data_IF_384684186033
#
_entry.id   IF_384684186033
#
_cell.length_a   1.000
_cell.length_b   1.000
_cell.length_c   1.000
_cell.angle_alpha   90.00
_cell.angle_beta   90.00
_cell.angle_gamma   90.00
#
_symmetry.space_group_name_H-M   'P 1'
#
loop_
_entity.id
_entity.type
_entity.pdbx_description
1 polymer ?
#
# COMPACT_ATOMS: atom_id res chain seq x y z
N UNK A 1 -20.75 -7.57 -7.52
CA UNK A 1 -20.67 -6.53 -8.41
C UNK A 1 -19.52 -5.46 -7.58
N UNK A 2 -19.08 -4.61 -9.03
CA UNK A 2 -18.42 -3.81 -8.78
C UNK A 2 -18.53 -2.44 -7.96
N UNK A 3 -17.46 -2.26 -7.14
CA UNK A 3 -17.54 -0.70 -6.24
C UNK A 3 -16.62 -0.07 -6.99
N UNK A 4 -17.28 1.02 -6.99
CA UNK A 4 -16.19 2.06 -7.42
C UNK A 4 -15.63 2.72 -6.72
N UNK A 5 -13.98 3.21 -7.24
CA UNK A 5 -12.52 3.08 -6.41
C UNK A 5 -11.54 3.25 -7.06
N UNK A 6 -10.78 4.30 -6.68
CA UNK A 6 -9.41 4.54 -7.11
C UNK A 6 -8.34 3.69 -6.65
N UNK A 7 -7.58 3.66 -6.85
CA UNK A 7 -6.48 3.07 -6.51
C UNK A 7 -5.12 4.26 -6.51
N UNK A 8 -4.50 4.33 -5.13
CA UNK A 8 -3.48 5.32 -5.66
C UNK A 8 -1.86 5.16 -5.00
N UNK A 9 -1.26 4.80 -5.82
CA UNK A 9 0.43 4.14 -5.50
C UNK A 9 0.80 4.96 -4.66
N UNK A 10 1.24 4.80 -3.02
CA UNK A 10 1.99 6.06 -2.43
C UNK A 10 3.16 6.19 -3.01
N UNK A 11 3.82 7.47 -3.42
CA UNK A 11 5.33 7.82 -3.59
C UNK A 11 6.02 7.79 -2.34
N UNK A 12 7.42 7.61 -2.86
CA UNK A 12 8.44 7.51 -1.91
C UNK A 12 9.52 8.29 -2.46
N UNK A 13 9.36 9.15 -2.62
CA UNK A 13 10.16 9.93 -3.58
C UNK A 13 10.57 11.85 -2.79
N UNK A 14 9.48 12.04 -1.76
CA UNK A 14 10.37 13.50 -1.09
C UNK A 14 9.10 14.41 -1.81
N UNK A 15 8.32 14.26 -2.60
CA UNK A 15 8.12 15.16 -3.99
C UNK A 15 6.29 15.39 -2.91
N UNK A 16 5.62 16.26 -4.04
CA UNK A 16 4.48 16.94 -3.72
C UNK A 16 3.44 16.36 -5.04
N UNK A 17 2.92 15.45 -4.83
CA UNK A 17 1.82 14.79 -5.95
C UNK A 17 0.62 15.35 -6.06
N UNK A 18 0.29 15.12 -7.00
CA UNK A 18 -1.36 15.57 -7.47
C UNK A 18 -2.31 14.41 -8.30
N UNK A 19 -3.45 14.32 -8.03
CA UNK A 19 -4.42 13.52 -8.51
C UNK A 19 -5.85 13.77 -8.23
N UNK A 20 -6.21 13.20 -9.15
CA UNK A 20 -8.13 13.88 -10.12
C UNK A 20 -8.55 12.57 -8.85
N UNK A 21 -9.65 13.10 -8.25
CA UNK A 21 -10.47 11.94 -7.75
C UNK A 21 -12.17 11.74 -7.64
N UNK A 22 -12.45 11.63 -8.39
CA UNK A 22 -14.00 11.38 -8.76
C UNK A 22 -14.48 11.32 -7.10
N UNK A 23 -15.70 12.30 -7.01
CA UNK A 23 -16.52 12.35 -5.89
C UNK A 23 -16.99 11.20 -5.26
N UNK A 24 -17.28 11.19 -4.38
CA UNK A 24 -17.79 10.16 -3.57
C UNK A 24 -17.34 8.46 -4.01
N UNK A 25 -16.53 8.70 -4.11
CA UNK A 25 -15.43 7.23 -4.47
C UNK A 25 -14.72 6.58 -2.95
N UNK A 26 -14.79 5.80 -2.85
CA UNK A 26 -13.13 5.06 -2.30
C UNK A 26 -11.95 5.21 -2.49
N UNK A 27 -11.30 5.07 -1.43
CA UNK A 27 -10.10 5.30 -1.69
C UNK A 27 -9.19 4.31 -1.34
N UNK A 28 -7.87 3.62 -2.34
CA UNK A 28 -6.90 2.60 -1.68
C UNK A 28 -5.86 2.77 -1.89
N UNK A 29 -5.32 3.12 -0.70
CA UNK A 29 -4.26 3.76 -0.72
C UNK A 29 -3.21 2.68 -0.89
N UNK A 30 -1.68 2.39 -1.24
CA UNK A 30 -1.25 1.13 -1.01
C UNK A 30 0.12 1.23 -1.56
N UNK A 31 1.53 0.84 -1.46
CA UNK A 31 2.80 0.64 -1.87
C UNK A 31 3.74 -0.34 -1.25
N UNK A 32 4.44 -1.00 -1.97
CA UNK A 32 5.51 -2.00 -1.96
C UNK A 32 6.89 -2.06 -1.80
N UNK A 33 7.87 -2.31 -1.06
CA UNK A 33 9.06 -2.36 -1.16
C UNK A 33 9.09 -4.11 -1.67
N UNK A 34 10.63 -3.81 -1.90
CA UNK A 34 11.10 -5.67 -2.13
C UNK A 34 13.07 -5.35 -1.88
N UNK A 35 12.96 -6.87 -0.76
CA UNK A 35 14.95 -6.59 -0.39
C UNK A 35 15.42 -7.20 -1.13
N UNK A 36 16.56 -7.02 -1.44
CA UNK A 36 17.63 -7.26 -2.50
C UNK A 36 19.01 -6.60 -1.70
N UNK A 37 19.75 -6.63 -2.92
CA UNK A 37 21.19 -6.32 -2.36
C UNK A 37 21.48 -5.25 -3.28
N UNK A 38 22.70 -4.19 -3.17
CA UNK A 38 22.67 -3.05 -3.76
C UNK A 38 22.82 -3.32 -5.40
N UNK A 39 23.07 -4.24 -5.76
CA UNK A 39 23.42 -4.25 -7.36
C UNK A 39 22.03 -5.41 -8.09
N UNK A 40 20.76 -5.40 -7.08
CA UNK A 40 20.25 -6.44 -7.34
C UNK A 40 18.75 -6.52 -6.91
N UNK A 41 17.47 -7.19 -6.84
CA UNK A 41 16.81 -7.71 -6.01
C UNK A 41 16.86 -9.35 -6.11
N UNK A 42 16.65 -9.57 -4.94
CA UNK A 42 16.55 -11.48 -4.85
C UNK A 42 15.33 -12.16 -5.08
N UNK A 43 15.77 -12.79 -6.12
CA UNK A 43 14.72 -13.35 -6.92
C UNK A 43 13.97 -14.65 -6.05
N UNK A 44 13.08 -14.99 -6.16
CA UNK A 44 12.30 -16.12 -5.72
C UNK A 44 12.61 -17.52 -5.32
N UNK A 45 13.65 -17.51 -6.59
CA UNK A 45 14.30 -18.87 -7.11
C UNK A 45 15.75 -19.19 -6.65
N UNK A 46 16.12 -20.51 -5.96
CA UNK A 46 17.60 -20.21 -5.89
C UNK A 46 17.97 -20.65 -4.18
N UNK A 47 19.36 -20.90 -4.16
CA UNK A 47 19.41 -21.30 -2.68
C UNK A 47 19.38 -20.08 -1.07
N UNK A 48 19.00 -19.35 -1.88
CA UNK A 48 18.62 -18.02 -1.16
C UNK A 48 16.98 -17.87 -0.60
N UNK A 49 16.66 -18.69 -0.55
CA UNK A 49 14.83 -18.43 -0.82
C UNK A 49 14.01 -18.55 0.84
N UNK A 50 15.08 -19.67 1.68
CA UNK A 50 14.90 -19.46 2.83
C UNK A 50 15.53 -18.27 3.88
N UNK A 51 16.53 -17.79 3.05
CA UNK A 51 17.11 -16.41 4.62
C UNK A 51 16.12 -15.13 3.38
N UNK A 52 15.66 -15.34 2.49
CA UNK A 52 14.74 -14.13 1.77
C UNK A 52 13.14 -14.34 2.45
N UNK A 53 12.91 -15.24 2.73
CA UNK A 53 11.45 -15.16 3.43
C UNK A 53 11.53 -14.87 4.92
N UNK A 54 12.60 -15.13 5.56
CA UNK A 54 12.92 -14.56 7.04
C UNK A 54 12.84 -12.96 6.74
N UNK A 55 13.68 -12.74 5.86
CA UNK A 55 13.49 -10.64 5.73
C UNK A 55 12.69 -10.31 5.31
N UNK A 56 11.98 -10.75 4.45
CA UNK A 56 10.24 -10.28 4.14
C UNK A 56 9.63 -10.20 5.16
N UNK A 57 9.65 -11.33 6.24
CA UNK A 57 8.82 -11.34 7.34
C UNK A 57 9.09 -10.56 8.95
N UNK A 58 10.76 -10.32 8.59
CA UNK A 58 11.21 -9.11 9.10
C UNK A 58 11.22 -8.20 9.15
N UNK A 59 10.97 -7.49 8.11
CA UNK A 59 10.49 -5.59 7.18
C UNK A 59 9.55 -5.27 8.48
N UNK A 60 8.14 -6.32 9.14
CA UNK A 60 7.59 -5.29 9.79
C UNK A 60 8.17 -5.03 10.95
N UNK A 61 8.95 -5.15 11.53
CA UNK A 61 9.50 -4.82 12.49
C UNK A 61 10.61 -3.56 12.34
N UNK A 62 11.04 -3.52 11.35
CA UNK A 62 12.05 -2.28 10.68
C UNK A 62 11.30 -0.91 9.79
N UNK A 63 9.78 -1.22 9.30
CA UNK A 63 9.40 -0.47 8.17
C UNK A 63 8.29 -0.10 9.02
N UNK A 64 7.81 1.24 8.97
CA UNK A 64 6.65 2.30 9.49
C UNK A 64 6.39 2.59 8.22
N UNK A 65 5.04 2.46 8.18
CA UNK A 65 4.53 3.14 6.83
C UNK A 65 2.74 4.12 7.36
N UNK A 66 2.56 5.06 7.38
CA UNK A 66 1.93 5.91 7.55
C UNK A 66 1.24 6.59 6.67
N UNK A 67 -0.05 6.82 6.66
CA UNK A 67 -0.81 8.16 5.77
C UNK A 67 -1.89 8.61 6.65
N UNK A 68 -1.39 10.00 6.97
CA UNK A 68 -2.89 10.99 7.34
C UNK A 68 -3.64 12.00 6.50
N UNK A 69 -4.74 11.96 6.56
CA UNK A 69 -5.48 12.30 5.79
C UNK A 69 -6.18 13.61 6.80
N UNK A 70 -6.74 14.73 6.57
CA UNK A 70 -6.91 15.70 7.22
C UNK A 70 -7.97 15.73 8.57
N UNK A 71 -8.69 14.37 8.42
CA UNK A 71 -9.75 14.01 9.30
C UNK A 71 -8.94 12.86 10.22
N UNK A 72 -7.69 11.88 9.97
CA UNK A 72 -7.39 10.58 10.27
C UNK A 72 -5.79 10.50 9.98
N UNK A 73 -4.91 10.05 11.01
CA UNK A 73 -3.81 9.39 10.57
C UNK A 73 -3.46 7.89 10.90
N UNK A 74 -3.85 7.18 9.95
CA UNK A 74 -3.48 5.71 10.43
C UNK A 74 -2.76 4.94 10.02
N UNK A 75 -2.15 3.82 10.67
CA UNK A 75 -0.98 3.03 10.08
C UNK A 75 -1.31 2.47 8.92
N UNK A 76 -0.54 2.39 7.64
CA UNK A 76 -1.08 1.19 6.89
C UNK A 76 -1.11 -0.55 7.75
N UNK A 77 -2.20 -1.47 6.78
CA UNK A 77 -1.98 -2.75 7.29
C UNK A 77 -0.68 -3.25 6.27
N UNK A 78 0.16 -4.12 6.78
CA UNK A 78 1.15 -4.53 6.34
C UNK A 78 0.96 -6.01 5.70
N UNK A 79 1.07 -6.54 4.32
CA UNK A 79 0.80 -7.77 4.16
C UNK A 79 2.47 -8.24 3.21
N UNK A 80 2.32 -9.86 2.58
CA UNK A 80 3.16 -9.96 1.62
C UNK A 80 2.86 -10.09 0.05
N UNK A 81 4.21 -9.28 -0.39
CA UNK A 81 3.79 -8.56 -1.86
C UNK A 81 4.52 -9.72 -2.94
N UNK A 82 4.26 -10.01 -4.24
CA UNK A 82 4.58 -10.87 -4.88
C UNK A 82 4.68 -10.65 -6.37
N UNK A 83 5.53 -9.94 -7.04
CA UNK A 83 5.18 -9.76 -8.42
C UNK A 83 6.71 -10.53 -8.96
N UNK A 84 6.19 -10.80 -10.43
CA UNK A 84 7.08 -11.18 -11.44
C UNK A 84 8.30 -11.86 -10.64
N UNK A 85 7.74 -13.28 -10.03
CA UNK A 85 9.06 -14.30 -9.60
C UNK A 85 9.83 -13.01 -8.08
N UNK A 86 9.72 -11.74 -7.73
CA UNK A 86 10.03 -11.70 -6.43
C UNK A 86 9.19 -11.34 -4.83
N UNK A 87 10.13 -11.30 -4.51
CA UNK A 87 9.16 -11.34 -2.80
C UNK A 87 9.15 -10.42 -2.41
N UNK A 88 8.29 -9.38 -1.38
CA UNK A 88 7.96 -7.91 -0.64
C UNK A 88 7.23 -7.69 0.12
N UNK A 89 7.24 -6.80 0.67
CA UNK A 89 6.44 -5.99 1.59
C UNK A 89 5.29 -5.14 1.04
N UNK A 90 3.65 -5.39 1.14
CA UNK A 90 3.06 -4.59 0.82
C UNK A 90 2.55 -3.74 1.74
N UNK A 91 2.34 -2.24 1.94
CA UNK A 91 1.01 -1.51 2.89
C UNK A 91 0.20 -0.90 2.31
N UNK A 92 -1.13 -1.17 2.80
CA UNK A 92 -2.10 -0.53 1.94
C UNK A 92 -2.95 0.07 3.20
N UNK A 93 -4.39 0.71 2.80
CA UNK A 93 -5.49 1.02 3.75
C UNK A 93 -6.78 1.30 2.45
N UNK A 94 -7.92 0.49 2.75
CA UNK A 94 -8.61 1.26 1.96
C UNK A 94 -9.91 2.37 2.36
N UNK A 95 -9.91 3.48 2.68
CA UNK A 95 -10.64 4.33 2.84
C UNK A 95 -12.18 4.75 2.08
N UNK A 96 -13.12 5.19 3.07
CA UNK A 96 -14.61 5.59 2.33
C UNK A 96 -14.07 6.89 1.69
N UNK A 97 -15.01 7.68 1.01
CA UNK A 97 -14.46 8.84 0.20
C UNK A 97 -14.68 9.91 1.08
N UNK A 98 -13.50 10.22 0.94
CA UNK A 98 -13.24 11.66 1.57
C UNK A 98 -14.11 13.16 0.92
N UNK A 99 -13.81 14.08 1.75
CA UNK A 99 -13.98 15.42 1.34
C UNK A 99 -13.40 16.32 0.91
N UNK A 100 -13.37 16.71 -0.62
CA UNK A 100 -12.21 16.96 -1.26
C UNK A 100 -12.65 18.50 -1.38
N UNK A 101 -11.45 19.35 -1.66
CA UNK A 101 -9.91 18.82 -1.97
C UNK A 101 -9.41 18.56 -0.67
N UNK A 102 -8.38 18.05 -0.44
CA UNK A 102 -7.73 17.07 0.50
C UNK A 102 -6.10 16.91 0.07
N UNK A 103 -5.28 17.05 1.24
CA UNK A 103 -3.87 16.72 1.26
C UNK A 103 -4.28 15.29 1.85
N UNK A 104 -3.41 14.30 1.64
CA UNK A 104 -2.75 12.73 2.08
C UNK A 104 -1.21 12.72 2.29
N UNK A 105 -1.13 13.51 3.64
CA UNK A 105 0.56 13.11 3.86
C UNK A 105 1.16 11.51 4.27
N UNK A 106 2.31 11.26 3.47
CA UNK A 106 2.46 10.13 3.71
C UNK A 106 4.03 10.29 4.52
N UNK A 107 4.31 8.81 5.17
CA UNK A 107 5.24 8.50 5.83
C UNK A 107 5.46 7.22 6.08
N UNK A 108 6.76 7.16 5.37
CA UNK A 108 7.58 6.11 5.10
C UNK A 108 8.91 6.33 6.15
N UNK A 109 8.82 5.22 7.38
CA UNK A 109 10.03 4.93 7.88
C UNK A 109 11.07 3.64 8.24
N UNK A 110 12.06 3.83 7.87
CA UNK A 110 13.07 2.36 8.26
C UNK A 110 14.00 2.66 9.15
N UNK A 111 13.85 1.78 10.13
CA UNK A 111 14.69 1.78 11.26
C UNK A 111 15.88 0.54 11.26
N UNK A 112 16.56 0.63 12.30
CA UNK A 112 17.42 -0.35 12.53
C UNK A 112 18.48 -0.39 11.72
N UNK A 113 19.34 -1.79 11.92
CA UNK A 113 20.91 -1.90 10.94
C UNK A 113 20.44 -2.75 10.19
N UNK A 114 21.02 -2.26 8.60
CA UNK A 114 20.49 -3.19 7.27
C UNK A 114 20.79 -5.02 8.07
N UNK A 115 20.08 -6.11 7.78
CA UNK A 115 20.08 -7.32 7.98
C UNK A 115 20.69 -7.83 6.80
N UNK A 116 21.85 -9.14 6.58
CA UNK A 116 22.62 -9.12 5.69
C UNK A 116 22.02 -10.94 5.53
N UNK A 117 22.40 -10.80 3.93
CA UNK A 117 22.58 -12.70 2.91
C UNK A 117 23.70 -12.71 2.49
N UNK A 118 23.70 -13.54 2.94
CA UNK A 118 25.25 -14.01 2.68
C UNK A 118 26.47 -13.15 2.79
N UNK A 119 26.18 -12.36 3.91
CA UNK A 119 27.11 -11.58 4.44
C UNK A 119 26.99 -10.45 3.13
N UNK A 120 26.40 -10.26 2.18
CA UNK A 120 25.95 -8.42 2.33
C UNK A 120 24.50 -8.28 2.31
N UNK A 121 24.60 -6.60 2.69
CA UNK A 121 24.24 -5.61 2.89
C UNK A 121 22.08 -6.06 2.10
N UNK A 122 21.38 -5.86 3.14
CA UNK A 122 20.10 -5.73 2.19
C UNK A 122 19.99 -4.16 2.28
N UNK A 123 19.47 -4.13 1.05
CA UNK A 123 18.56 -2.69 0.80
C UNK A 123 17.08 -2.86 0.44
N UNK A 124 16.38 -2.15 0.09
CA UNK A 124 14.82 -2.18 -0.09
C UNK A 124 14.88 -1.27 -1.64
N UNK A 125 14.00 -1.89 -2.02
CA UNK A 125 13.92 -1.32 -3.52
C UNK A 125 12.20 -1.16 -3.31
N UNK A 126 12.19 -0.01 -4.23
CA UNK A 126 10.78 0.33 -4.95
C UNK A 126 10.36 -0.05 -6.08
N UNK A 127 8.81 -0.45 -6.32
CA UNK A 127 8.22 -0.85 -7.46
C UNK A 127 9.56 0.01 -8.77
N UNK A 128 9.57 1.13 -8.23
CA UNK A 128 10.31 1.97 -9.97
C UNK A 128 11.71 2.09 -10.05
N UNK A 129 12.07 0.63 -9.09
CA UNK A 129 13.71 0.22 -9.38
C UNK A 129 14.72 1.10 -8.41
N UNK A 130 14.27 2.07 -7.56
CA UNK A 130 14.95 2.77 -6.73
C UNK A 130 15.46 2.08 -5.45
N UNK A 131 16.39 2.25 -4.58
CA UNK A 131 16.71 1.70 -3.49
C UNK A 131 16.56 2.52 -2.07
N UNK A 132 16.29 2.45 -1.27
CA UNK A 132 16.05 3.12 -0.05
C UNK A 132 17.11 2.60 1.15
N UNK A 133 17.23 3.59 1.41
CA UNK A 133 18.55 3.90 2.63
C UNK A 133 18.13 2.70 3.89
N UNK A 134 18.87 2.16 4.84
CA UNK A 134 18.53 1.70 6.07
C UNK A 134 18.34 3.27 6.82
N UNK A 135 17.42 3.46 7.91
CA UNK A 135 17.55 4.75 8.83
C UNK A 135 17.12 6.34 8.09
N UNK A 136 16.24 5.44 6.80
CA UNK A 136 15.59 6.99 6.42
C UNK A 136 14.07 6.71 6.91
N UNK A 137 13.69 8.42 7.02
CA UNK A 137 12.43 8.48 6.92
C UNK A 137 12.34 9.38 5.60
N UNK A 138 11.21 8.91 4.65
CA UNK A 138 10.79 9.69 3.27
C UNK A 138 8.99 9.76 3.50
N UNK A 139 9.08 11.44 3.28
CA UNK A 139 7.97 12.38 3.73
C UNK A 139 7.36 12.66 2.21
N UNK A 140 5.56 12.15 1.56
CA UNK A 140 5.52 12.65 0.83
C UNK A 140 4.01 12.89 0.60
N UNK A 141 3.75 13.89 -0.22
CA UNK A 141 2.42 14.78 -0.27
C UNK A 141 1.52 14.22 -1.38
N UNK A 142 0.73 13.74 -1.61
CA UNK A 142 -0.09 13.49 -2.59
C UNK A 142 -1.50 14.35 -2.44
N UNK A 143 -1.75 15.94 -2.98
CA UNK A 143 -3.05 16.76 -3.31
C UNK A 143 -4.42 15.96 -4.03
N UNK A 144 -5.52 15.60 -3.07
CA UNK A 144 -6.21 15.05 -4.03
C UNK A 144 -7.12 16.24 -4.39
N UNK A 145 -7.66 16.10 -5.61
CA UNK A 145 -8.97 17.29 -6.33
C UNK A 145 -9.57 16.71 -6.65
N UNK A 146 -11.14 17.23 -6.60
CA UNK A 146 -11.88 16.67 -7.49
C UNK A 146 -12.07 16.77 -8.68
N UNK A 147 -12.77 15.27 -9.21
CA UNK A 147 -12.69 15.38 -10.76
C UNK A 147 -13.86 14.96 -11.57
N UNK A 148 -14.33 15.72 -12.51
CA UNK A 148 -15.86 15.73 -12.96
C UNK A 148 -16.09 14.15 -13.79
N UNK A 149 -14.87 13.30 -13.90
CA UNK A 149 -14.33 12.09 -14.69
C UNK A 149 -15.12 10.73 -13.50
N UNK A 150 -16.38 9.91 -14.32
CA UNK A 150 -16.61 8.73 -13.53
C UNK A 150 -15.32 8.28 -12.99
N UNK A 151 -15.55 7.25 -11.90
CA UNK A 151 -14.84 6.39 -11.23
C UNK A 151 -14.44 5.27 -12.24
N UNK A 152 -13.08 4.68 -12.51
CA UNK A 152 -12.30 3.86 -13.16
C UNK A 152 -13.72 2.20 -12.43
N UNK A 153 -14.60 1.77 -12.92
CA UNK A 153 -14.76 0.58 -12.60
C UNK A 153 -13.78 -0.45 -12.15
N UNK A 154 -13.21 -0.77 -11.03
CA UNK A 154 -12.52 -2.14 -11.17
C UNK A 154 -13.39 -3.58 -11.53
N UNK A 155 -13.24 -4.31 -12.09
CA UNK A 155 -13.79 -5.43 -12.33
C UNK A 155 -13.58 -6.62 -11.11
N UNK A 156 -14.32 -6.80 -10.48
CA UNK A 156 -14.65 -7.19 -9.29
C UNK A 156 -14.30 -8.79 -9.36
N UNK A 157 -13.95 -9.22 -10.32
CA UNK A 157 -13.24 -10.15 -10.81
C UNK A 157 -11.81 -11.01 -10.03
N UNK A 158 -11.87 -10.92 -8.74
CA UNK A 158 -10.97 -11.27 -8.20
C UNK A 158 -9.30 -11.76 -8.41
N UNK A 159 -9.04 -10.89 -8.72
CA UNK A 159 -7.48 -10.82 -8.77
C UNK A 159 -6.77 -10.72 -7.89
N UNK A 160 -6.51 -11.69 -7.35
CA UNK A 160 -5.03 -12.28 -6.93
C UNK A 160 -4.62 -11.30 -5.38
N UNK A 161 -4.98 -10.29 -4.99
CA UNK A 161 -4.73 -9.62 -3.72
C UNK A 161 -5.42 -10.28 -2.62
N UNK A 162 -7.28 -10.58 -3.25
CA UNK A 162 -8.12 -11.11 -2.26
C UNK A 162 -8.05 -13.02 -2.07
N UNK A 163 -7.28 -13.53 -2.35
CA UNK A 163 -7.60 -15.05 -1.95
C UNK A 163 -7.34 -15.59 -0.20
N UNK A 164 -7.08 -14.50 0.90
CA UNK A 164 -7.28 -14.24 2.13
C UNK A 164 -7.88 -13.41 3.14
N UNK A 165 -8.40 -12.13 2.45
CA UNK A 165 -9.17 -11.24 3.49
C UNK A 165 -10.12 -11.20 3.29
N UNK A 166 -11.37 -11.23 4.19
CA UNK A 166 -12.37 -10.50 4.78
C UNK A 166 -12.42 -9.53 4.43
N UNK A 167 -12.53 -8.24 3.29
CA UNK A 167 -12.69 -7.09 3.24
C UNK A 167 -14.09 -7.19 3.62
N UNK A 168 -14.48 -5.73 4.85
CA UNK A 168 -15.94 -5.45 5.46
C UNK A 168 -16.67 -5.35 4.05
N UNK A 169 -17.45 -5.85 4.39
CA UNK A 169 -19.34 -6.09 3.45
C UNK A 169 -20.00 -5.26 4.37
N UNK A 170 -20.45 -3.80 3.77
CA UNK A 170 -21.69 -3.57 4.70
C UNK A 170 -22.73 -4.34 4.44
N UNK A 171 -23.14 -5.05 5.29
CA UNK A 171 -24.52 -5.42 5.40
C UNK A 171 -25.41 -4.48 5.47
N UNK A 172 -26.49 -4.43 4.36
CA UNK A 172 -27.84 -3.68 4.21
C UNK A 172 -28.50 -4.37 4.74
N UNK A 173 -28.75 -4.04 5.87
CA UNK A 173 -30.18 -4.47 7.30
C UNK A 173 -31.61 -3.94 6.46
N UNK A 174 -31.76 -4.29 5.32
CA UNK A 174 -33.02 -3.87 5.36
C UNK A 174 -34.08 -3.27 5.89
N UNK A 175 -33.83 -1.86 6.77
CA UNK A 175 -35.02 -1.56 7.65
C UNK A 175 -36.59 -2.27 6.77
N UNK A 176 -36.97 -3.15 7.63
CA UNK A 176 -38.41 -3.30 7.48
C UNK A 176 -39.13 -2.21 8.24
N UNK A 177 -39.47 -1.43 6.86
CA UNK A 177 -41.32 -0.64 7.13
C UNK A 177 -41.85 -1.49 7.14
N UNK A 178 -41.80 -1.07 9.09
CA UNK A 178 -43.68 -0.76 9.50
C UNK A 178 -44.19 0.28 9.47
N UNK A 179 -44.79 0.29 7.83
CA UNK A 179 -45.80 0.49 7.58
C UNK A 179 -47.08 -0.39 8.45
N UNK A 180 -47.62 -0.04 8.99
CA UNK A 180 -49.15 0.21 9.43
C UNK A 180 -49.62 -1.20 9.01
N UNK A 181 -50.63 -2.43 9.83
CA UNK A 181 -52.12 -2.32 10.19
C UNK A 181 -51.77 -3.18 11.43
#
# INVERSE_FOLDING_TARGET
>A
MDHPSVELKLPLDGGTHRVEIPQETTLFFWGAVAPGTTDRLIPEEGDAVGSQHRVVQELSNYVSWRISLPDESKPLLDERYRKQGYNGRAWWIARGPVSLPATAEIEFSISGAPPTIGGDPIVLWTEQGETIPWGSTIESTVELVPSAKPAPQFQTRQEQLWNRHTVYVPSWIPVKDQSDT
#
